data_IF_075081784869
#
_entry.id   IF_075081784869
#
_cell.length_a   1.000
_cell.length_b   1.000
_cell.length_c   1.000
_cell.angle_alpha   90.00
_cell.angle_beta   90.00
_cell.angle_gamma   90.00
#
_symmetry.space_group_name_H-M   'P 1'
#
loop_
_entity.id
_entity.type
_entity.pdbx_description
1 polymer ?
#
# COMPACT_ATOMS: atom_id res chain seq x y z
N UNK A 1 1.22 22.17 17.16
CA UNK A 1 1.98 22.50 15.63
C UNK A 1 2.67 21.23 15.72
N UNK A 2 2.08 19.99 14.95
CA UNK A 2 2.62 18.85 14.91
C UNK A 2 2.84 18.66 13.61
N UNK A 3 3.36 19.34 12.27
CA UNK A 3 3.71 19.47 11.15
C UNK A 3 5.31 19.65 11.19
N UNK A 4 5.92 19.56 12.11
CA UNK A 4 7.43 19.87 12.24
C UNK A 4 8.40 18.70 12.88
N UNK A 5 7.46 17.59 13.76
CA UNK A 5 8.73 16.45 13.83
C UNK A 5 8.88 15.67 12.65
N UNK A 6 7.55 15.66 11.72
CA UNK A 6 7.75 14.10 10.69
C UNK A 6 9.22 14.61 9.33
N UNK A 7 9.73 15.72 9.57
CA UNK A 7 10.30 16.53 8.66
C UNK A 7 11.57 15.40 8.80
N UNK A 8 12.07 15.32 10.10
CA UNK A 8 13.40 15.08 10.17
C UNK A 8 13.69 13.15 9.99
N UNK A 9 12.32 12.65 10.56
CA UNK A 9 12.24 11.27 9.98
C UNK A 9 12.68 11.31 8.52
N UNK A 10 13.84 10.07 8.42
CA UNK A 10 15.13 10.34 7.23
C UNK A 10 13.78 9.78 6.41
N UNK A 11 13.21 10.29 5.03
CA UNK A 11 12.09 10.02 3.94
C UNK A 11 12.41 8.60 3.43
N UNK A 12 13.86 7.91 4.00
CA UNK A 12 14.47 6.62 3.91
C UNK A 12 13.55 5.73 4.69
N UNK A 13 13.83 5.98 5.70
CA UNK A 13 13.17 4.98 7.40
C UNK A 13 11.62 5.09 6.76
N UNK A 14 11.08 6.10 6.79
CA UNK A 14 9.62 6.41 6.19
C UNK A 14 9.08 5.31 5.01
N UNK A 15 9.50 5.32 3.82
CA UNK A 15 10.11 4.10 3.32
C UNK A 15 9.75 2.81 3.92
N UNK A 16 10.95 2.64 4.22
CA UNK A 16 11.09 1.27 5.01
C UNK A 16 10.59 0.82 5.99
N UNK A 17 9.66 1.66 6.48
CA UNK A 17 8.59 1.72 7.28
C UNK A 17 7.42 0.95 6.60
N UNK A 18 7.08 2.07 5.68
CA UNK A 18 5.95 1.57 4.50
C UNK A 18 5.58 0.03 4.33
N UNK A 19 7.05 -0.35 3.69
CA UNK A 19 7.73 -1.43 3.38
C UNK A 19 6.97 -2.77 3.99
N UNK A 20 7.54 -2.33 5.06
CA UNK A 20 7.37 -3.21 6.71
C UNK A 20 5.95 -3.59 6.37
N UNK A 21 5.01 -2.29 7.16
CA UNK A 21 3.88 -2.53 7.05
C UNK A 21 2.99 -3.26 6.40
N UNK A 22 3.24 -2.69 4.98
CA UNK A 22 2.66 -3.30 4.03
C UNK A 22 2.22 -5.14 3.31
N UNK A 23 4.02 -5.71 3.82
CA UNK A 23 4.11 -6.75 3.85
C UNK A 23 3.41 -7.64 5.38
N UNK A 24 3.40 -6.92 6.54
CA UNK A 24 2.77 -7.52 7.37
C UNK A 24 0.75 -7.23 7.20
N UNK A 25 0.62 -6.31 6.64
CA UNK A 25 -0.66 -6.28 6.48
C UNK A 25 -1.08 -7.63 5.23
N UNK A 26 -0.11 -8.05 4.32
CA UNK A 26 -0.27 -8.67 3.03
C UNK A 26 -0.46 -9.86 3.51
N UNK A 27 0.46 -10.17 4.62
CA UNK A 27 0.63 -11.59 5.79
C UNK A 27 -0.98 -11.62 6.47
N UNK A 28 -1.48 -10.60 6.60
CA UNK A 28 -2.51 -10.50 7.68
C UNK A 28 -3.77 -11.35 6.25
N UNK A 29 -3.46 -10.38 5.63
CA UNK A 29 -4.92 -10.62 4.78
C UNK A 29 -4.75 -11.80 3.63
N UNK A 30 -3.81 -12.51 3.39
CA UNK A 30 -3.03 -13.78 3.16
C UNK A 30 -4.13 -15.16 3.94
N UNK A 31 -3.17 -14.37 5.34
CA UNK A 31 -3.94 -16.03 6.28
C UNK A 31 -5.63 -15.64 6.96
N UNK A 32 -5.80 -14.11 6.48
CA UNK A 32 -7.15 -13.91 6.42
C UNK A 32 -7.74 -14.80 5.34
N UNK A 33 -7.76 -14.97 4.21
CA UNK A 33 -8.00 -15.85 3.30
C UNK A 33 -8.17 -16.86 2.86
N UNK A 34 -7.40 -17.48 4.02
CA UNK A 34 -6.94 -19.24 3.89
C UNK A 34 -7.96 -19.44 5.25
N UNK A 35 -7.80 -18.68 6.49
CA UNK A 35 -8.79 -18.90 7.64
C UNK A 35 -10.33 -18.68 6.88
N UNK A 36 -10.81 -18.31 5.93
CA UNK A 36 -12.44 -17.31 5.40
C UNK A 36 -12.92 -16.36 6.86
N UNK A 37 -11.40 -15.53 6.83
CA UNK A 37 -11.93 -14.25 8.12
C UNK A 37 -12.13 -13.11 7.14
N UNK A 38 -13.25 -13.43 6.75
CA UNK A 38 -13.65 -11.59 5.72
C UNK A 38 -13.63 -10.82 6.43
N UNK A 39 -13.44 -10.58 7.77
CA UNK A 39 -13.53 -9.26 8.73
C UNK A 39 -12.01 -8.89 8.72
N UNK A 40 -11.32 -9.84 9.10
CA UNK A 40 -9.62 -9.53 9.23
C UNK A 40 -9.17 -9.63 8.10
N UNK A 41 -9.79 -10.19 6.88
CA UNK A 41 -9.31 -9.86 5.62
C UNK A 41 -9.39 -7.96 4.85
N UNK A 42 -11.22 -7.76 5.22
CA UNK A 42 -11.15 -6.67 4.91
C UNK A 42 -10.50 -5.55 5.37
N UNK A 43 -10.06 -5.08 6.88
CA UNK A 43 -9.72 -4.95 7.88
C UNK A 43 -8.44 -4.43 7.32
N UNK A 44 -7.54 -5.41 7.05
CA UNK A 44 -6.29 -5.25 6.63
C UNK A 44 -6.17 -4.50 4.98
N UNK A 45 -7.33 -5.09 4.13
CA UNK A 45 -7.39 -4.28 3.13
C UNK A 45 -7.39 -2.82 3.12
N UNK A 46 -8.31 -2.26 3.88
CA UNK A 46 -8.69 -0.91 3.56
C UNK A 46 -7.55 -0.33 4.88
N UNK A 47 -6.69 -0.87 5.64
CA UNK A 47 -5.68 0.02 6.11
C UNK A 47 -4.26 -0.29 5.07
N UNK A 48 -3.83 -1.11 4.02
CA UNK A 48 -3.13 -1.36 3.14
C UNK A 48 -4.07 -0.30 1.76
N UNK A 49 -5.23 0.25 1.68
CA UNK A 49 -6.04 1.06 0.64
C UNK A 49 -5.66 2.76 1.08
N UNK A 50 -5.69 2.78 2.21
CA UNK A 50 -5.32 3.83 3.00
C UNK A 50 -3.40 4.00 2.94
N UNK A 51 -2.45 3.43 2.89
CA UNK A 51 -1.37 3.47 2.58
C UNK A 51 -1.10 3.59 1.26
N UNK A 52 -1.77 3.15 0.16
CA UNK A 52 -1.90 3.44 -1.09
C UNK A 52 -2.33 4.70 -1.35
N UNK A 53 -3.62 5.02 -0.58
CA UNK A 53 -3.67 6.87 -1.28
C UNK A 53 -2.83 7.42 -0.51
N UNK A 54 -2.18 7.47 0.16
CA UNK A 54 -0.85 7.88 0.55
C UNK A 54 0.22 8.44 -0.37
N UNK A 55 0.39 7.67 -0.86
CA UNK A 55 1.34 7.89 -2.17
C UNK A 55 0.76 8.75 -3.29
N UNK A 56 -0.53 8.71 -3.39
CA UNK A 56 -0.98 9.79 -4.56
C UNK A 56 -0.72 10.78 -4.03
N UNK A 57 -0.64 10.77 -2.47
CA UNK A 57 -0.81 12.54 -1.84
C UNK A 57 0.97 12.61 -2.23
N UNK A 58 1.99 11.96 -1.94
CA UNK A 58 3.15 12.00 -1.85
C UNK A 58 4.02 11.75 -2.63
N UNK A 59 4.38 12.69 -3.44
CA UNK A 59 5.19 12.18 -4.70
C UNK A 59 6.87 12.14 -4.07
N UNK A 60 7.21 12.29 -2.53
CA UNK A 60 8.46 11.84 -2.87
C UNK A 60 8.53 10.71 -2.30
N UNK A 61 7.66 10.27 -1.73
CA UNK A 61 7.60 8.79 -1.33
C UNK A 61 7.41 8.02 -2.35
N UNK A 62 6.40 8.18 -3.05
CA UNK A 62 6.30 7.17 -4.40
C UNK A 62 7.47 6.92 -5.07
N UNK A 63 8.47 7.90 -5.34
CA UNK A 63 9.71 8.05 -6.02
C UNK A 63 10.28 6.98 -5.35
N UNK A 64 10.56 7.19 -4.09
CA UNK A 64 11.75 6.69 -3.09
C UNK A 64 11.02 4.96 -3.42
N UNK A 65 9.76 4.71 -3.02
CA UNK A 65 9.28 3.26 -3.23
C UNK A 65 9.15 2.59 -4.25
N UNK A 66 9.19 3.78 -5.69
CA UNK A 66 9.47 3.05 -6.95
C UNK A 66 10.52 2.30 -6.98
N UNK A 67 11.91 3.17 -6.68
CA UNK A 67 12.81 2.17 -6.73
C UNK A 67 12.36 0.85 -5.99
N UNK A 68 11.53 0.79 -5.46
CA UNK A 68 11.27 -0.46 -3.92
C UNK A 68 10.23 -1.08 -4.62
N UNK A 69 9.78 -1.03 -5.87
CA UNK A 69 8.40 -2.08 -6.19
C UNK A 69 8.54 -3.41 -6.30
N UNK A 70 9.55 -4.09 -5.93
CA UNK A 70 9.72 -5.78 -6.19
C UNK A 70 9.57 -6.19 -4.87
N UNK A 71 10.30 -5.19 -3.55
CA UNK A 71 10.05 -5.75 -1.87
C UNK A 71 8.39 -5.77 -1.77
N UNK A 72 7.74 -4.70 -2.68
CA UNK A 72 6.18 -4.43 -2.47
C UNK A 72 5.06 -5.81 -3.00
N UNK A 73 6.35 -6.54 -3.60
CA UNK A 73 5.56 -7.52 -4.53
C UNK A 73 5.45 -6.97 -5.88
N UNK A 74 5.13 -5.98 -6.13
CA UNK A 74 4.78 -5.84 -7.49
C UNK A 74 6.08 -6.01 -8.50
N UNK A 75 6.07 -6.92 -9.32
CA UNK A 75 6.46 -7.49 -10.46
C UNK A 75 6.48 -6.51 -11.64
N UNK A 76 5.62 -6.17 -12.06
CA UNK A 76 5.14 -5.76 -13.53
C UNK A 76 4.49 -4.28 -12.78
N UNK A 77 5.32 -3.70 -14.28
CA UNK A 77 5.28 -2.14 -14.41
C UNK A 77 4.07 -1.74 -15.26
N UNK A 78 2.88 -1.73 -14.93
CA UNK A 78 2.03 -1.06 -15.68
C UNK A 78 1.81 -0.03 -16.18
N UNK A 79 3.00 1.11 -16.06
CA UNK A 79 2.73 2.17 -15.90
C UNK A 79 1.90 3.46 -14.98
N UNK A 80 0.85 2.22 -14.44
CA UNK A 80 -0.13 3.37 -13.48
C UNK A 80 1.34 3.77 -12.43
N UNK A 81 0.69 4.85 -11.08
CA UNK A 81 0.73 5.55 -9.94
C UNK A 81 0.96 4.13 -9.23
N UNK A 82 2.51 4.66 -8.45
CA UNK A 82 2.55 3.49 -7.54
C UNK A 82 1.61 2.96 -6.81
N UNK A 83 0.47 3.69 -5.81
CA UNK A 83 -0.21 3.17 -5.77
C UNK A 83 -1.39 2.71 -5.82
N UNK A 84 -1.54 2.88 -7.04
CA UNK A 84 -2.67 1.81 -7.93
C UNK A 84 -2.23 0.98 -8.30
N UNK A 85 -0.37 0.78 -8.62
CA UNK A 85 -0.62 -0.55 -9.04
C UNK A 85 -0.33 -1.81 -7.69
N UNK A 86 0.28 -1.17 -6.43
CA UNK A 86 0.08 -1.59 -5.38
C UNK A 86 -1.04 -2.61 -5.08
N UNK A 87 -2.17 -2.02 -5.26
CA UNK A 87 -3.42 -2.40 -4.67
C UNK A 87 -4.00 -2.65 -5.90
N UNK A 88 -3.64 -2.66 -6.71
CA UNK A 88 -4.19 -3.42 -8.14
C UNK A 88 -3.34 -5.16 -7.83
N UNK A 89 -1.83 -5.12 -7.54
CA UNK A 89 -1.40 -6.50 -7.26
C UNK A 89 -1.94 -6.92 -6.37
N UNK A 90 -2.43 -6.74 -4.95
CA UNK A 90 -3.18 -7.11 -4.06
C UNK A 90 -4.52 -7.38 -4.07
N UNK A 91 -5.41 -7.09 -5.04
CA UNK A 91 -6.17 -6.98 -5.40
C UNK A 91 -7.50 -6.39 -4.43
N UNK A 92 -6.78 -5.14 -4.16
CA UNK A 92 -7.39 -3.92 -2.82
C UNK A 92 -7.68 -2.76 -4.04
N UNK A 93 -9.33 -2.56 -4.10
CA UNK A 93 -10.19 -1.65 -4.75
C UNK A 93 -10.02 -0.66 -3.63
N UNK A 94 -8.86 0.60 -4.02
CA UNK A 94 -8.66 1.75 -2.85
C UNK A 94 -8.91 3.43 -3.98
N UNK A 95 -9.90 3.42 -4.63
CA UNK A 95 -10.17 4.62 -5.49
C UNK A 95 -10.46 5.36 -7.05
N UNK A 96 -10.55 4.15 -7.63
CA UNK A 96 -10.88 4.15 -9.30
C UNK A 96 -12.55 4.01 -8.78
N UNK A 97 -14.16 4.75 -8.65
CA UNK A 97 -15.46 4.81 -8.73
C UNK A 97 -15.32 2.97 -9.24
N UNK A 98 -16.47 2.81 -8.14
CA UNK A 98 -17.05 1.38 -8.49
C UNK A 98 -17.73 0.92 -9.96
N UNK A 99 -16.70 -0.23 -10.06
CA UNK A 99 -16.81 -0.85 -11.84
C UNK A 99 -16.06 -2.48 -11.40
N UNK A 100 -15.94 -3.09 -10.14
CA UNK A 100 -15.91 -4.38 -10.43
C UNK A 100 -17.52 -5.09 -10.46
N UNK A 101 -17.75 -5.28 -11.14
CA UNK A 101 -19.33 -5.97 -12.02
C UNK A 101 -18.62 -6.71 -12.29
N UNK A 102 -18.99 -8.16 -12.33
CA UNK A 102 -19.11 -9.30 -13.32
C UNK A 102 -18.02 -10.26 -12.72
#
# INVERSE_FOLDING_TARGET
>A
MQLEAEIRVDPARRADRFVERWNKLSGVADRAYVTGDVMARKSAQNEMAGMAKSLERDPQMESLLAARKVELGISIDTGRRLGAELAFNHGIDFGRGRGLAR
#
